data_IF_727426817766
#
_entry.id   IF_727426817766
#
_cell.length_a   1.000
_cell.length_b   1.000
_cell.length_c   1.000
_cell.angle_alpha   90.00
_cell.angle_beta   90.00
_cell.angle_gamma   90.00
#
_symmetry.space_group_name_H-M   'P 1'
#
loop_
_entity.id
_entity.type
_entity.pdbx_description
1 polymer ?
#
# COMPACT_ATOMS: atom_id res chain seq x y z
N UNK A 1 27.13 2.90 -11.42
CA UNK A 1 25.88 1.71 -11.30
C UNK A 1 24.61 2.49 -11.28
N UNK A 2 23.65 2.36 -12.19
CA UNK A 2 22.08 2.61 -11.87
C UNK A 2 21.74 1.88 -10.76
N UNK A 3 21.01 2.82 -10.19
CA UNK A 3 20.45 2.58 -8.75
C UNK A 3 19.26 1.99 -8.87
N UNK A 4 18.86 0.80 -8.05
CA UNK A 4 17.76 -0.07 -8.20
C UNK A 4 16.72 0.15 -6.94
N UNK A 5 15.54 0.23 -6.83
CA UNK A 5 14.86 -0.16 -5.65
C UNK A 5 13.49 -0.27 -6.18
N UNK A 6 13.36 -1.75 -5.77
CA UNK A 6 12.01 -2.57 -5.99
C UNK A 6 10.93 -2.54 -4.77
N UNK A 7 11.29 -1.93 -3.68
CA UNK A 7 10.55 -1.92 -3.00
C UNK A 7 9.91 -0.81 -2.21
N UNK A 8 9.23 -0.26 -2.48
CA UNK A 8 8.94 1.25 -2.06
C UNK A 8 7.09 1.00 -1.99
N UNK A 9 6.75 2.23 -0.88
CA UNK A 9 5.37 2.71 -0.42
C UNK A 9 5.53 4.08 -0.64
N UNK A 10 4.14 4.51 -0.94
CA UNK A 10 3.68 5.73 -1.26
C UNK A 10 2.35 5.92 -0.08
N UNK A 11 2.11 7.31 0.23
CA UNK A 11 1.06 7.39 0.78
C UNK A 11 -0.40 7.30 0.33
N UNK A 12 -0.51 6.81 -0.86
CA UNK A 12 -1.37 5.49 -1.06
C UNK A 12 -2.40 4.11 -0.34
N UNK A 13 -0.73 3.41 0.33
CA UNK A 13 -0.79 2.69 1.43
C UNK A 13 -0.50 3.14 2.25
N UNK A 14 0.99 3.09 3.04
CA UNK A 14 1.36 3.72 4.08
C UNK A 14 2.82 4.09 4.36
N UNK A 15 2.81 4.53 2.93
CA UNK A 15 4.21 5.93 2.74
C UNK A 15 4.02 7.09 3.02
N UNK A 16 5.14 7.98 3.53
CA UNK A 16 4.57 9.34 3.58
C UNK A 16 4.74 10.35 2.21
N UNK A 17 4.91 9.67 1.33
CA UNK A 17 5.41 10.59 0.21
C UNK A 17 4.22 10.19 -0.85
N UNK A 18 4.05 11.49 -1.42
CA UNK A 18 2.98 10.87 -2.28
C UNK A 18 3.62 10.30 -3.67
N UNK A 19 3.09 9.67 -4.67
CA UNK A 19 4.14 8.94 -5.63
C UNK A 19 4.44 9.88 -6.52
N UNK A 20 4.53 11.06 -6.66
CA UNK A 20 5.23 11.87 -7.61
C UNK A 20 6.38 12.26 -6.56
N UNK A 21 5.86 12.63 -4.96
CA UNK A 21 7.06 12.91 -3.99
C UNK A 21 8.05 11.89 -4.20
N UNK A 22 7.83 10.63 -4.24
CA UNK A 22 8.48 9.46 -4.10
C UNK A 22 9.56 9.31 -5.20
N UNK A 23 9.03 9.67 -6.49
CA UNK A 23 9.79 9.16 -7.80
C UNK A 23 11.06 10.70 -7.96
N UNK A 24 10.27 11.80 -7.62
CA UNK A 24 11.33 12.72 -6.80
C UNK A 24 12.71 12.78 -6.30
N UNK A 25 11.95 12.01 -5.10
CA UNK A 25 13.17 11.67 -3.68
C UNK A 25 14.69 10.30 -4.66
N UNK A 26 13.75 9.57 -5.05
CA UNK A 26 14.70 8.38 -5.62
C UNK A 26 15.57 8.86 -6.51
N UNK A 27 15.06 9.56 -7.37
CA UNK A 27 15.89 10.51 -8.54
C UNK A 27 17.35 11.18 -8.06
N UNK A 28 17.11 11.84 -6.95
CA UNK A 28 17.53 12.96 -5.91
C UNK A 28 18.84 11.83 -6.00
N UNK A 29 18.33 10.53 -5.56
CA UNK A 29 19.53 9.75 -4.57
C UNK A 29 20.03 8.60 -5.88
N UNK A 30 19.78 9.14 -7.23
CA UNK A 30 20.61 8.57 -8.42
C UNK A 30 19.73 6.76 -8.54
N UNK A 31 18.61 6.50 -8.29
CA UNK A 31 17.60 5.68 -8.64
C UNK A 31 17.30 5.73 -9.83
N UNK A 32 17.26 5.28 -10.69
CA UNK A 32 16.73 5.14 -12.14
C UNK A 32 15.85 4.26 -12.60
N UNK A 33 15.85 2.80 -11.74
CA UNK A 33 14.30 1.61 -11.79
C UNK A 33 13.73 1.93 -10.59
N UNK A 34 12.94 2.15 -10.54
CA UNK A 34 12.00 2.20 -8.80
C UNK A 34 10.44 0.95 -9.16
N UNK A 35 10.36 0.37 -8.50
CA UNK A 35 8.79 -0.28 -8.16
C UNK A 35 8.09 0.35 -7.47
N UNK A 36 6.76 0.28 -7.81
CA UNK A 36 5.87 1.12 -6.65
C UNK A 36 4.94 -0.11 -6.31
N UNK A 37 5.12 -0.29 -4.57
CA UNK A 37 4.11 -1.81 -4.08
C UNK A 37 3.55 -1.57 -3.05
N UNK A 38 2.81 -0.71 -3.36
CA UNK A 38 1.80 0.01 -2.49
C UNK A 38 0.85 -1.31 -1.35
N UNK A 39 0.98 -1.48 -0.80
CA UNK A 39 -0.19 -2.41 0.22
C UNK A 39 -1.51 -2.74 -0.29
N UNK A 40 -1.93 -3.53 -0.97
CA UNK A 40 -2.98 -4.00 -1.50
C UNK A 40 -4.06 -3.08 -2.23
N UNK A 41 -3.14 -2.20 -3.29
CA UNK A 41 -3.29 -1.64 -3.98
C UNK A 41 -2.62 -1.07 -5.22
N UNK A 42 -2.87 -0.63 -6.71
CA UNK A 42 -1.73 -0.41 -7.16
C UNK A 42 -2.35 1.12 -7.75
N UNK A 43 -2.96 1.81 -7.09
CA UNK A 43 -4.10 3.19 -7.47
C UNK A 43 -2.71 4.33 -7.48
N UNK A 44 -1.84 4.13 -6.82
CA UNK A 44 -0.67 5.10 -7.41
C UNK A 44 0.41 4.97 -8.55
N UNK A 45 0.26 3.96 -9.23
CA UNK A 45 0.93 3.48 -10.42
C UNK A 45 0.99 4.47 -11.01
N UNK A 46 -0.21 5.21 -11.61
CA UNK A 46 -0.38 5.73 -13.12
C UNK A 46 0.46 7.53 -12.56
N UNK A 47 0.40 7.86 -11.27
CA UNK A 47 0.97 8.85 -10.86
C UNK A 47 2.09 8.58 -10.93
N UNK A 48 2.66 8.04 -10.27
CA UNK A 48 4.18 7.33 -10.50
C UNK A 48 4.96 7.59 -11.56
N UNK A 49 3.79 6.75 -12.68
CA UNK A 49 4.31 6.54 -14.13
C UNK A 49 4.78 8.13 -14.84
N UNK A 50 3.76 8.95 -14.68
CA UNK A 50 3.66 10.33 -14.98
C UNK A 50 4.50 11.22 -14.64
N UNK A 51 5.20 11.14 -13.42
CA UNK A 51 6.11 11.79 -12.62
C UNK A 51 7.52 11.09 -12.86
N UNK A 52 7.73 9.68 -13.09
CA UNK A 52 8.88 9.23 -13.67
C UNK A 52 9.24 9.67 -15.03
N UNK A 53 8.81 10.21 -16.31
CA UNK A 53 8.74 10.43 -17.16
C UNK A 53 9.82 12.24 -17.18
N UNK A 54 10.12 12.87 -16.12
CA UNK A 54 10.70 13.99 -16.18
C UNK A 54 11.61 13.75 -15.41
N UNK A 55 12.09 12.46 -15.00
CA UNK A 55 13.30 12.11 -14.09
C UNK A 55 14.22 10.83 -14.96
N UNK A 56 13.71 10.73 -16.37
CA UNK A 56 13.91 9.57 -17.18
C UNK A 56 14.33 8.42 -16.77
N UNK A 57 13.66 8.23 -15.51
CA UNK A 57 13.13 6.93 -14.24
C UNK A 57 11.98 6.06 -15.18
N UNK A 58 12.91 4.75 -14.62
CA UNK A 58 11.72 3.42 -15.26
C UNK A 58 10.83 2.94 -13.77
N UNK A 59 9.57 2.82 -13.99
CA UNK A 59 8.80 2.42 -13.33
C UNK A 59 8.31 0.77 -13.32
N UNK A 60 8.60 0.30 -12.50
CA UNK A 60 8.08 -1.51 -12.60
C UNK A 60 6.60 -1.21 -11.89
N UNK A 61 5.67 -1.53 -12.48
CA UNK A 61 4.71 -1.91 -12.15
C UNK A 61 4.60 -2.90 -11.08
N UNK A 62 4.09 -2.59 -9.27
CA UNK A 62 4.40 -4.04 -8.15
C UNK A 62 3.23 -3.71 -7.07
N UNK A 63 3.18 -4.44 -6.55
CA UNK A 63 2.05 -4.20 -5.28
C UNK A 63 2.40 -5.07 -4.24
N UNK A 64 2.64 -5.17 -3.09
CA UNK A 64 2.64 -5.68 -1.56
C UNK A 64 1.54 -6.17 -1.30
N UNK A 65 0.61 -7.27 -1.45
CA UNK A 65 -0.20 -7.92 -1.20
C UNK A 65 -0.19 -8.60 0.37
N UNK A 66 -0.89 -8.00 1.26
CA UNK A 66 -1.21 -8.47 2.18
C UNK A 66 -1.89 -9.76 2.35
N UNK A 67 -1.54 -11.49 2.76
CA UNK A 67 -2.06 -12.61 2.96
C UNK A 67 -1.60 -13.02 4.40
N UNK A 68 -2.28 -14.70 4.97
CA UNK A 68 -2.15 -15.42 5.91
C UNK A 68 -1.62 -16.30 5.75
N UNK A 69 -0.88 -17.05 6.17
CA UNK A 69 -0.57 -18.64 5.85
C UNK A 69 -1.06 -19.11 7.32
N UNK A 70 -1.67 -20.06 7.26
CA UNK A 70 -1.63 -21.18 8.74
C UNK A 70 -0.44 -22.20 8.24
N UNK A 71 -0.11 -22.36 9.29
CA UNK A 71 1.27 -23.75 9.68
C UNK A 71 0.04 -24.91 10.12
N UNK A 72 0.04 -25.55 8.87
CA UNK A 72 -0.22 -27.11 8.89
C UNK A 72 -0.45 -27.73 10.08
N UNK A 73 0.49 -27.96 11.02
CA UNK A 73 0.89 -28.85 12.04
C UNK A 73 0.48 -28.24 13.14
N UNK A 74 0.15 -26.78 13.48
CA UNK A 74 0.09 -26.13 14.67
C UNK A 74 -1.27 -25.41 14.60
N UNK A 75 -1.81 -24.97 13.97
CA UNK A 75 -2.83 -24.19 13.12
C UNK A 75 -2.58 -22.90 13.56
N UNK A 76 -0.95 -22.27 13.68
CA UNK A 76 -0.86 -20.95 14.09
C UNK A 76 -0.66 -20.30 12.88
N UNK A 77 -1.52 -19.08 12.69
CA UNK A 77 -1.49 -17.61 11.48
C UNK A 77 -0.24 -16.62 11.63
N UNK A 78 0.26 -16.53 10.22
CA UNK A 78 1.59 -15.95 10.31
C UNK A 78 0.58 -14.67 9.18
N UNK A 79 1.02 -13.47 9.59
CA UNK A 79 1.17 -12.76 8.43
C UNK A 79 2.38 -12.85 7.32
N UNK A 80 1.96 -12.85 6.22
CA UNK A 80 3.01 -12.82 5.08
C UNK A 80 2.43 -11.88 3.70
N UNK A 81 3.41 -11.12 3.54
CA UNK A 81 3.25 -9.90 2.63
C UNK A 81 4.56 -10.44 0.91
N UNK A 82 3.30 -10.80 0.51
CA UNK A 82 4.13 -10.61 -1.14
C UNK A 82 3.97 -9.74 -2.04
N UNK A 83 5.44 -9.45 -2.41
CA UNK A 83 5.49 -8.72 -3.51
C UNK A 83 5.92 -9.18 -4.74
N UNK A 84 5.23 -8.88 -5.41
CA UNK A 84 4.57 -8.98 -7.19
C UNK A 84 5.05 -8.14 -8.25
N UNK A 85 5.68 -8.08 -8.90
CA UNK A 85 6.26 -7.11 -9.77
C UNK A 85 6.06 -7.52 -11.33
N UNK A 86 6.04 -6.77 -12.11
CA UNK A 86 5.90 -6.65 -13.66
C UNK A 86 4.89 -8.16 -14.00
N UNK A 87 3.66 -7.70 -13.36
CA UNK A 87 2.91 -8.90 -13.73
C UNK A 87 2.28 -8.43 -14.74
N UNK A 88 2.18 -9.73 -16.08
CA UNK A 88 1.16 -9.86 -17.11
C UNK A 88 -0.16 -9.11 -17.42
N UNK A 89 -1.04 -10.62 -16.18
CA UNK A 89 -2.45 -10.84 -16.52
C UNK A 89 -2.58 -9.97 -14.73
N UNK A 90 -3.39 -8.81 -15.12
CA UNK A 90 -4.20 -7.85 -14.03
C UNK A 90 -5.46 -7.87 -13.63
N UNK A 91 -6.31 -9.11 -14.21
CA UNK A 91 -7.41 -9.21 -14.11
C UNK A 91 -8.05 -9.67 -13.14
N UNK A 92 -6.90 -10.85 -12.60
CA UNK A 92 -7.50 -11.92 -11.28
C UNK A 92 -6.90 -11.10 -10.00
N UNK A 93 -5.50 -10.30 -10.26
CA UNK A 93 -5.17 -9.58 -9.23
C UNK A 93 -6.37 -8.23 -8.74
N UNK A 94 -6.23 -7.69 -9.88
CA UNK A 94 -7.68 -6.39 -9.15
C UNK A 94 -8.71 -6.98 -8.32
N UNK A 95 -9.75 -8.53 -8.89
CA UNK A 95 -10.40 -9.18 -8.18
C UNK A 95 -10.11 -8.90 -6.98
N UNK A 96 -8.78 -9.32 -6.50
CA UNK A 96 -8.21 -9.70 -4.97
C UNK A 96 -7.91 -8.46 -4.46
N UNK A 97 -7.23 -7.30 -5.19
CA UNK A 97 -7.17 -6.22 -4.26
C UNK A 97 -8.75 -5.66 -4.33
N UNK A 98 -9.41 -5.65 -5.17
CA UNK A 98 -11.05 -4.91 -4.57
C UNK A 98 -11.45 -5.63 -3.37
N UNK A 99 -11.58 -6.66 -2.84
CA UNK A 99 -11.46 -7.66 -1.93
C UNK A 99 -10.84 -7.42 -0.68
N UNK A 100 -9.23 -7.07 -0.66
CA UNK A 100 -8.67 -6.59 0.17
C UNK A 100 -8.93 -4.87 0.52
N UNK A 101 -9.12 -4.48 -0.37
CA UNK A 101 -9.40 -3.08 0.03
C UNK A 101 -11.24 -2.98 1.07
N UNK A 102 -12.41 -4.06 0.83
CA UNK A 102 -13.36 -4.20 1.53
C UNK A 102 -13.05 -4.75 3.48
N UNK A 103 -11.99 -5.59 2.72
CA UNK A 103 -11.57 -6.86 3.89
C UNK A 103 -10.50 -5.23 5.52
N UNK A 104 -9.82 -4.40 4.43
CA UNK A 104 -8.95 -3.40 5.20
C UNK A 104 -10.12 -2.35 5.76
N UNK A 105 -11.09 -1.73 4.99
CA UNK A 105 -12.29 -1.14 5.34
C UNK A 105 -12.77 -1.63 6.32
N UNK A 106 -13.33 -2.55 6.27
CA UNK A 106 -13.94 -3.04 7.67
C UNK A 106 -13.19 -3.30 8.69
N UNK A 107 -12.11 -3.94 8.73
CA UNK A 107 -10.81 -3.62 10.11
C UNK A 107 -10.27 -2.72 10.23
N UNK A 108 -10.43 -1.39 9.67
CA UNK A 108 -10.82 0.21 10.19
C UNK A 108 -11.03 0.52 11.50
N UNK A 109 -12.77 -0.45 10.94
CA UNK A 109 -13.72 0.39 11.64
C UNK A 109 -13.82 -0.52 12.79
N UNK A 110 -13.54 -2.02 13.13
CA UNK A 110 -13.78 -2.73 13.59
C UNK A 110 -12.52 -2.52 14.76
N UNK A 111 -11.52 -1.87 14.39
CA UNK A 111 -10.34 -1.28 15.76
C UNK A 111 -11.22 -0.05 16.02
N UNK A 112 -11.61 0.80 15.39
CA UNK A 112 -12.26 2.38 16.54
C UNK A 112 -13.42 1.77 16.86
N UNK A 113 -14.29 0.75 16.70
CA UNK A 113 -15.28 0.14 17.50
C UNK A 113 -14.15 -0.34 18.86
N UNK A 114 -13.57 -1.40 18.92
CA UNK A 114 -12.78 -1.62 20.36
C UNK A 114 -12.39 -0.75 20.88
N UNK A 115 -12.14 0.31 20.43
CA UNK A 115 -11.09 1.76 21.22
C UNK A 115 -12.16 2.20 21.57
N UNK A 116 -13.58 2.26 21.38
CA UNK A 116 -14.18 3.66 22.09
C UNK A 116 -14.54 3.50 23.79
N UNK A 117 -14.99 2.17 24.30
CA UNK A 117 -14.61 1.71 25.41
C UNK A 117 -13.00 2.26 26.31
N UNK A 118 -12.16 2.01 25.76
CA UNK A 118 -10.85 2.64 26.01
C UNK A 118 -10.95 4.18 26.07
N UNK A 119 -11.10 4.60 25.29
CA UNK A 119 -11.02 6.24 25.05
C UNK A 119 -12.30 7.12 25.05
N UNK A 120 -13.08 6.39 25.50
CA UNK A 120 -14.92 7.17 25.60
C UNK A 120 -15.44 7.91 24.43
N UNK A 121 -14.87 7.71 23.17
CA UNK A 121 -15.32 8.47 21.97
C UNK A 121 -15.58 7.77 20.99
N UNK A 122 -15.88 7.91 19.70
CA UNK A 122 -15.53 7.26 18.57
C UNK A 122 -14.63 8.10 17.60
N UNK A 123 -13.84 7.58 17.44
CA UNK A 123 -12.28 8.56 16.67
C UNK A 123 -12.72 7.88 15.17
N UNK A 124 -13.70 6.77 14.68
CA UNK A 124 -13.23 6.65 13.12
C UNK A 124 -13.38 7.66 12.00
N UNK A 125 -14.33 9.03 12.36
CA UNK A 125 -14.51 9.79 11.05
C UNK A 125 -13.10 10.42 10.80
N UNK A 126 -12.53 10.91 12.76
CA UNK A 126 -11.35 11.53 12.76
C UNK A 126 -9.71 10.45 12.41
N UNK A 127 -10.19 9.60 12.01
CA UNK A 127 -9.22 8.58 11.40
C UNK A 127 -9.32 8.82 10.02
N UNK A 128 -10.64 8.37 9.61
CA UNK A 128 -11.25 8.72 7.79
C UNK A 128 -10.42 10.37 7.72
N UNK A 129 -10.27 10.80 8.16
CA UNK A 129 -10.54 12.44 7.80
C UNK A 129 -8.88 12.32 7.39
N UNK A 130 -7.85 11.60 7.52
CA UNK A 130 -6.19 11.70 8.20
C UNK A 130 -6.26 11.00 6.13
N UNK A 131 -6.84 9.97 5.74
CA UNK A 131 -6.57 9.03 4.97
C UNK A 131 -7.92 9.63 3.64
N UNK A 132 -8.05 11.26 3.88
CA UNK A 132 -8.63 11.39 2.74
C UNK A 132 -10.33 10.62 2.10
N UNK A 133 -11.13 10.39 3.69
CA UNK A 133 -11.71 9.25 3.31
C UNK A 133 -11.89 7.94 2.80
N UNK A 134 -10.77 7.24 2.54
CA UNK A 134 -10.23 6.23 2.02
C UNK A 134 -10.01 5.24 3.47
N UNK A 135 -11.33 4.52 3.79
CA UNK A 135 -11.13 3.47 4.85
C UNK A 135 -10.25 2.49 4.46
N UNK A 136 -10.02 1.86 3.85
CA UNK A 136 -8.72 0.90 2.85
C UNK A 136 -7.50 1.46 2.95
N UNK A 137 -7.15 3.10 3.35
CA UNK A 137 -5.93 3.23 3.78
C UNK A 137 -5.24 3.51 5.16
N UNK A 138 -6.36 3.49 5.84
CA UNK A 138 -5.90 3.23 7.36
C UNK A 138 -5.47 2.03 7.74
N UNK A 139 -3.94 2.41 8.39
CA UNK A 139 -3.14 1.80 8.94
C UNK A 139 -3.11 2.35 10.59
N UNK A 140 -2.19 1.54 11.11
CA UNK A 140 -1.86 1.23 12.58
C UNK A 140 -1.28 2.66 12.97
N UNK A 141 -0.87 3.20 12.16
CA UNK A 141 -0.17 4.46 12.22
C UNK A 141 -1.32 5.93 12.03
N UNK A 142 -2.01 5.60 11.81
CA UNK A 142 -3.50 6.59 12.09
C UNK A 142 -4.21 6.69 13.27
#
# INVERSE_FOLDING_TARGET
>A
MEGVDLHTHSNISDGTFTPKQLVAAAAEKGIHTLALTDHDTMDGLALAESAAKSHAMRIISGVEISSQWSRPSTQKNYGVHVVALNMQDLEPLHKCLEQQKQIRARRAKQICDLLIPLIGEDIYLDVLAKVEQMPDRVTRTH
#
